data_IF_850001950925
#
_entry.id   IF_850001950925
#
_cell.length_a   1.000
_cell.length_b   1.000
_cell.length_c   1.000
_cell.angle_alpha   90.00
_cell.angle_beta   90.00
_cell.angle_gamma   90.00
#
_symmetry.space_group_name_H-M   'P 1'
#
loop_
_entity.id
_entity.type
_entity.pdbx_description
1 polymer ?
#
# COMPACT_ATOMS: atom_id res chain seq x y z
N UNK A 1 -25.05 -53.59 56.43
CA UNK A 1 -24.49 -53.36 55.45
C UNK A 1 -25.29 -52.43 54.41
N UNK A 2 -26.91 -51.83 54.96
CA UNK A 2 -28.10 -50.86 54.48
C UNK A 2 -26.65 -49.54 54.18
N UNK A 3 -26.73 -48.96 55.34
CA UNK A 3 -26.13 -48.10 55.76
C UNK A 3 -24.24 -47.72 54.90
N UNK A 4 -23.55 -48.59 54.78
CA UNK A 4 -22.11 -48.58 54.05
C UNK A 4 -22.83 -48.21 52.51
N UNK A 5 -23.46 -49.31 51.91
CA UNK A 5 -24.19 -49.41 50.61
C UNK A 5 -24.33 -47.51 50.26
N UNK A 6 -25.60 -47.25 51.48
CA UNK A 6 -26.13 -45.89 50.59
C UNK A 6 -25.17 -44.84 50.99
N UNK A 7 -23.93 -44.78 51.72
CA UNK A 7 -22.92 -43.98 51.74
C UNK A 7 -22.25 -44.05 50.60
N UNK A 8 -21.40 -45.32 50.17
CA UNK A 8 -21.38 -45.39 49.02
C UNK A 8 -22.12 -44.90 47.57
N UNK A 9 -22.89 -44.65 47.58
CA UNK A 9 -23.87 -44.61 46.48
C UNK A 9 -24.14 -42.78 46.54
N UNK A 10 -24.00 -42.13 48.14
CA UNK A 10 -24.06 -40.61 47.91
C UNK A 10 -22.31 -40.23 47.45
N UNK A 11 -21.50 -41.00 48.05
CA UNK A 11 -19.87 -40.50 47.39
C UNK A 11 -19.85 -40.63 45.89
N UNK A 12 -20.70 -41.83 44.98
CA UNK A 12 -20.67 -41.72 43.65
C UNK A 12 -21.21 -40.53 43.03
N UNK A 13 -22.88 -40.63 43.87
CA UNK A 13 -23.49 -39.39 42.57
C UNK A 13 -22.92 -37.87 43.03
N UNK A 14 -21.75 -37.41 43.89
CA UNK A 14 -21.49 -36.21 44.28
C UNK A 14 -20.08 -36.00 43.46
N UNK A 15 -19.27 -37.60 43.16
CA UNK A 15 -18.30 -37.31 42.40
C UNK A 15 -18.57 -37.24 40.49
N UNK A 16 -19.54 -38.51 40.34
CA UNK A 16 -20.23 -37.66 39.10
C UNK A 16 -20.89 -36.18 39.02
N UNK A 17 -21.85 -35.68 39.86
CA UNK A 17 -21.66 -34.74 39.93
C UNK A 17 -20.92 -34.10 39.60
N UNK A 18 -19.80 -33.54 40.46
CA UNK A 18 -18.78 -33.05 40.14
C UNK A 18 -17.95 -33.03 38.92
N UNK A 19 -18.04 -34.16 38.06
CA UNK A 19 -17.18 -34.23 37.10
C UNK A 19 -18.17 -33.34 35.95
N UNK A 20 -19.11 -33.31 35.67
CA UNK A 20 -20.78 -32.85 35.31
C UNK A 20 -21.05 -31.33 35.25
N UNK A 21 -20.55 -31.03 36.43
CA UNK A 21 -20.33 -29.55 36.35
C UNK A 21 -19.01 -28.82 36.15
N UNK A 22 -17.66 -29.87 36.67
CA UNK A 22 -16.18 -28.93 35.83
C UNK A 22 -16.21 -29.46 34.52
N UNK A 23 -17.39 -29.41 33.71
CA UNK A 23 -17.31 -29.17 31.87
C UNK A 23 -16.86 -27.93 32.49
N UNK A 24 -16.19 -27.20 31.91
CA UNK A 24 -15.77 -25.84 31.81
C UNK A 24 -16.48 -25.35 30.99
N UNK A 25 -17.29 -24.12 31.37
CA UNK A 25 -18.03 -22.75 30.59
C UNK A 25 -17.16 -22.37 29.67
N UNK A 26 -15.69 -22.51 29.60
CA UNK A 26 -14.20 -21.52 29.27
C UNK A 26 -13.85 -23.00 28.38
N UNK A 27 -14.43 -23.88 27.70
CA UNK A 27 -13.57 -24.70 26.60
C UNK A 27 -14.21 -24.08 25.46
N UNK A 28 -15.71 -23.00 25.16
CA UNK A 28 -15.74 -22.31 24.39
C UNK A 28 -14.59 -21.95 23.53
N UNK A 29 -14.26 -22.54 22.19
CA UNK A 29 -13.04 -21.85 21.09
C UNK A 29 -14.14 -20.65 21.10
N UNK A 30 -13.50 -19.24 21.41
CA UNK A 30 -13.98 -18.36 20.47
C UNK A 30 -13.83 -18.14 19.08
N UNK A 31 -14.34 -18.84 18.46
CA UNK A 31 -14.70 -18.90 16.95
C UNK A 31 -14.97 -17.63 16.64
N UNK A 32 -13.83 -16.38 15.98
CA UNK A 32 -14.34 -15.63 15.32
C UNK A 32 -14.61 -15.34 14.10
N UNK A 33 -15.93 -16.20 14.18
CA UNK A 33 -16.16 -16.68 12.65
C UNK A 33 -16.87 -15.40 12.02
N UNK A 34 -16.63 -14.57 10.77
CA UNK A 34 -16.74 -13.43 10.55
C UNK A 34 -15.38 -12.92 10.40
N UNK A 35 -14.56 -12.63 10.62
CA UNK A 35 -13.43 -11.43 10.90
C UNK A 35 -12.72 -11.82 9.09
N UNK A 36 -12.97 -11.00 8.36
CA UNK A 36 -12.36 -10.90 6.99
C UNK A 36 -11.31 -10.28 7.26
N UNK A 37 -10.06 -10.60 7.43
CA UNK A 37 -8.47 -9.64 7.26
C UNK A 37 -8.67 -9.28 6.01
N UNK A 38 -9.68 -9.15 5.66
CA UNK A 38 -9.60 -7.97 4.18
C UNK A 38 -8.17 -6.64 4.09
N UNK A 39 -7.09 -7.62 3.56
CA UNK A 39 -6.00 -6.17 3.54
C UNK A 39 -6.04 -5.53 2.65
N UNK A 40 -6.25 -4.59 2.73
CA UNK A 40 -7.05 -3.07 1.15
C UNK A 40 -5.98 -3.39 0.28
N UNK A 41 -6.35 -3.11 -1.01
CA UNK A 41 -5.70 -3.33 -2.46
C UNK A 41 -5.17 -1.93 -1.78
N UNK A 42 -3.96 -1.43 -2.49
CA UNK A 42 -3.57 -0.50 -2.56
C UNK A 42 -3.30 -0.40 -3.99
N UNK A 43 -4.07 0.12 -4.91
CA UNK A 43 -3.79 0.75 -6.79
C UNK A 43 -3.41 2.08 -6.52
N UNK A 44 -2.32 2.64 -6.91
CA UNK A 44 -1.53 3.70 -7.15
C UNK A 44 -2.15 3.96 -8.35
N UNK A 45 -2.77 5.09 -8.99
CA UNK A 45 -2.69 5.54 -10.20
C UNK A 45 -2.33 6.44 -10.37
N UNK A 46 -1.46 6.88 -11.83
CA UNK A 46 -0.66 8.49 -12.00
C UNK A 46 -1.12 9.21 -13.03
N UNK A 47 -1.63 10.22 -13.22
CA UNK A 47 -1.45 11.25 -14.22
C UNK A 47 -0.23 11.93 -14.39
N UNK A 48 -0.29 12.71 -15.38
CA UNK A 48 1.13 13.44 -15.95
C UNK A 48 0.58 14.81 -16.66
N UNK A 49 1.00 16.26 -16.41
CA UNK A 49 0.34 17.54 -16.66
C UNK A 49 1.86 18.02 -17.47
N UNK A 50 2.40 18.26 -18.70
CA UNK A 50 3.84 18.62 -18.85
C UNK A 50 3.52 19.76 -19.50
N UNK A 51 4.60 20.42 -19.45
CA UNK A 51 4.89 21.68 -20.15
C UNK A 51 6.41 22.50 -20.51
N UNK A 52 6.37 22.86 -22.11
CA UNK A 52 7.71 22.88 -22.20
C UNK A 52 7.54 24.49 -22.38
N UNK A 53 8.51 25.33 -22.01
CA UNK A 53 8.57 26.73 -22.17
C UNK A 53 7.21 27.38 -21.68
N UNK A 54 6.40 26.76 -21.02
CA UNK A 54 5.38 27.37 -20.77
C UNK A 54 3.84 27.17 -21.98
N UNK A 55 4.16 26.07 -22.84
CA UNK A 55 3.35 25.44 -23.58
C UNK A 55 3.14 23.92 -22.95
N UNK A 56 2.01 23.51 -23.31
CA UNK A 56 1.61 22.35 -22.77
C UNK A 56 2.26 20.94 -23.56
N UNK A 57 2.61 19.90 -23.38
CA UNK A 57 3.22 18.86 -24.33
C UNK A 57 2.78 17.80 -24.03
N UNK A 58 2.08 17.76 -24.85
CA UNK A 58 0.39 16.53 -24.68
C UNK A 58 1.63 14.98 -25.36
N UNK A 59 2.83 15.07 -25.77
CA UNK A 59 3.47 13.76 -25.70
C UNK A 59 4.01 13.15 -24.25
N UNK A 60 4.22 14.03 -23.38
CA UNK A 60 4.49 13.39 -22.36
C UNK A 60 2.82 14.03 -21.30
N UNK A 61 1.79 14.45 -21.21
CA UNK A 61 0.63 14.93 -21.06
C UNK A 61 -0.20 13.10 -21.16
N UNK A 62 -0.43 12.74 -19.99
CA UNK A 62 -1.94 11.77 -19.99
C UNK A 62 -2.72 11.55 -18.93
N UNK A 63 -3.86 11.29 -18.51
CA UNK A 63 -4.47 10.87 -17.99
C UNK A 63 -4.20 9.74 -16.81
N UNK A 64 -4.94 9.54 -15.94
CA UNK A 64 -4.96 8.72 -14.99
C UNK A 64 -4.53 7.63 -15.29
N UNK A 65 -3.80 6.52 -15.68
CA UNK A 65 -2.81 5.37 -15.75
C UNK A 65 -2.07 4.83 -14.71
N UNK A 66 -2.09 3.15 -14.81
CA UNK A 66 -0.90 2.69 -14.79
C UNK A 66 0.53 3.02 -15.71
N UNK A 67 1.82 3.29 -15.20
CA UNK A 67 2.41 3.08 -15.20
C UNK A 67 3.28 2.04 -16.23
N UNK A 68 3.68 2.18 -17.57
CA UNK A 68 4.42 1.41 -18.41
C UNK A 68 5.73 1.20 -18.72
N UNK A 69 6.36 0.82 -18.77
CA UNK A 69 8.19 0.54 -19.44
C UNK A 69 7.83 1.92 -21.26
N UNK A 70 8.81 2.51 -20.59
CA UNK A 70 8.46 3.67 -22.26
C UNK A 70 7.36 4.98 -21.71
N UNK A 71 6.73 4.88 -20.53
CA UNK A 71 5.89 6.54 -20.19
C UNK A 71 7.15 7.22 -19.65
N UNK A 72 7.08 8.06 -20.16
CA UNK A 72 8.25 9.66 -19.75
C UNK A 72 7.72 10.67 -19.20
N UNK A 73 8.28 10.85 -18.01
CA UNK A 73 7.47 12.26 -17.18
C UNK A 73 8.17 13.81 -18.01
N UNK A 74 9.00 13.53 -18.40
CA UNK A 74 9.77 14.40 -19.21
C UNK A 74 10.76 13.78 -20.18
N UNK A 75 10.31 14.28 -21.41
CA UNK A 75 10.97 13.97 -23.10
C UNK A 75 11.24 15.43 -23.75
N UNK A 76 12.11 15.31 -23.62
CA UNK A 76 12.82 17.00 -24.52
C UNK A 76 14.14 16.40 -25.00
N UNK A 77 13.85 16.80 -26.39
CA UNK A 77 15.17 16.39 -26.97
C UNK A 77 15.94 17.22 -28.15
N UNK A 78 15.62 18.80 -27.61
CA UNK A 78 16.19 19.93 -28.02
C UNK A 78 15.74 21.17 -26.94
N UNK A 79 17.14 21.08 -26.29
CA UNK A 79 16.72 21.59 -24.74
C UNK A 79 17.80 22.81 -25.42
N UNK A 80 17.68 23.93 -24.82
CA UNK A 80 18.69 25.25 -25.54
C UNK A 80 18.94 25.89 -24.05
N UNK A 81 20.21 26.89 -23.84
CA UNK A 81 20.08 27.22 -22.92
C UNK A 81 18.65 28.25 -22.48
N UNK A 82 18.15 28.26 -21.37
CA UNK A 82 16.69 29.44 -20.92
C UNK A 82 15.56 28.57 -20.86
N UNK A 83 15.37 27.58 -21.74
CA UNK A 83 14.67 26.61 -21.94
C UNK A 83 14.14 26.22 -20.19
N UNK A 84 12.32 25.79 -19.81
CA UNK A 84 13.10 25.29 -19.14
C UNK A 84 11.23 24.43 -19.02
N UNK A 85 11.69 23.37 -18.88
CA UNK A 85 10.16 22.34 -18.35
C UNK A 85 9.21 22.10 -16.94
N UNK A 86 8.56 22.20 -17.13
CA UNK A 86 7.32 21.85 -15.87
C UNK A 86 6.75 20.80 -15.83
N UNK A 87 6.48 19.85 -14.76
CA UNK A 87 5.64 18.76 -14.75
C UNK A 87 5.06 19.01 -13.76
N UNK A 88 3.80 18.48 -13.89
CA UNK A 88 2.79 18.14 -12.38
C UNK A 88 2.65 16.63 -12.54
N UNK A 89 3.03 15.77 -11.52
CA UNK A 89 3.03 14.52 -11.33
C UNK A 89 1.64 14.41 -10.36
N UNK A 90 0.50 13.81 -10.38
CA UNK A 90 -0.56 13.29 -9.48
C UNK A 90 -0.13 11.99 -9.08
N UNK A 91 -0.57 11.73 -7.76
CA UNK A 91 -0.13 10.05 -7.32
C UNK A 91 -1.60 10.18 -6.46
N UNK A 92 -2.55 8.71 -7.31
CA UNK A 92 -4.03 8.87 -6.87
C UNK A 92 -3.79 7.78 -6.07
N UNK A 93 -4.51 7.27 -4.88
CA UNK A 93 -5.32 6.30 -3.98
C UNK A 93 -6.50 6.27 -3.57
N UNK A 94 -6.97 5.32 -3.99
CA UNK A 94 -8.57 5.06 -3.82
C UNK A 94 -8.97 4.40 -2.50
N UNK A 95 -8.36 3.81 -2.52
CA UNK A 95 -8.82 2.82 -1.27
C UNK A 95 -8.74 2.86 -0.08
N UNK A 96 -7.46 2.71 0.53
CA UNK A 96 -7.33 2.97 1.74
C UNK A 96 -6.36 4.48 2.12
N UNK A 97 -6.03 4.98 3.45
CA UNK A 97 -4.67 5.56 3.72
C UNK A 97 -3.42 5.37 3.54
N UNK A 98 -2.83 6.20 3.14
CA UNK A 98 -1.64 6.07 2.39
C UNK A 98 -1.00 7.13 2.65
N UNK A 99 0.89 6.38 2.90
CA UNK A 99 1.59 8.07 2.98
C UNK A 99 2.61 7.70 1.47
N UNK A 100 3.55 8.45 0.89
CA UNK A 100 4.35 8.65 0.27
C UNK A 100 5.64 8.81 0.50
N UNK A 101 6.74 8.19 0.53
CA UNK A 101 8.23 9.04 0.92
C UNK A 101 8.60 9.04 -1.22
N UNK A 102 8.89 10.66 -1.70
CA UNK A 102 9.00 10.52 -2.66
C UNK A 102 10.44 11.29 -2.35
N UNK A 103 11.58 10.12 -3.45
CA UNK A 103 12.69 10.53 -3.65
C UNK A 103 13.39 10.93 -5.33
N UNK A 104 13.83 12.03 -5.55
CA UNK A 104 14.19 12.59 -6.76
C UNK A 104 16.15 12.28 -6.76
N UNK A 105 16.13 11.38 -7.88
CA UNK A 105 18.04 11.61 -8.26
C UNK A 105 17.82 11.55 -9.32
N UNK A 106 18.93 12.04 -10.32
CA UNK A 106 19.43 12.02 -11.12
C UNK A 106 20.24 10.20 -11.56
N UNK A 107 20.19 10.00 -12.14
CA UNK A 107 20.75 8.37 -12.06
C UNK A 107 21.81 8.18 -13.22
N UNK A 108 21.79 9.08 -14.42
CA UNK A 108 22.94 9.19 -15.27
C UNK A 108 23.18 10.91 -15.76
N UNK A 109 24.11 11.27 -16.47
CA UNK A 109 24.68 13.05 -16.90
C UNK A 109 25.62 12.57 -18.12
N UNK A 110 24.81 12.31 -19.40
CA UNK A 110 25.23 11.75 -20.55
C UNK A 110 25.62 13.16 -21.16
N UNK A 111 25.84 14.27 -20.53
CA UNK A 111 26.34 15.37 -20.97
C UNK A 111 28.11 15.08 -21.96
N UNK A 112 28.44 15.10 -23.15
CA UNK A 112 29.27 14.93 -23.85
C UNK A 112 30.40 16.15 -24.04
N UNK A 113 29.92 17.32 -24.26
CA UNK A 113 30.65 18.33 -24.59
C UNK A 113 29.79 19.28 -24.42
N UNK A 114 30.23 20.97 -23.68
CA UNK A 114 29.67 22.28 -23.80
C UNK A 114 29.80 22.88 -24.53
N UNK A 115 28.64 23.01 -25.60
CA UNK A 115 29.04 23.84 -27.11
C UNK A 115 29.52 25.54 -26.46
N UNK A 116 29.91 26.33 -27.40
CA UNK A 116 30.34 28.18 -27.11
C UNK A 116 29.26 28.80 -27.10
N UNK A 117 27.83 28.90 -27.68
CA UNK A 117 26.59 28.79 -27.25
C UNK A 117 25.75 28.72 -25.89
N UNK A 118 26.24 27.55 -25.47
CA UNK A 118 26.13 27.44 -24.19
C UNK A 118 26.44 27.79 -23.20
N UNK A 119 27.85 28.41 -22.95
CA UNK A 119 28.68 28.63 -21.88
C UNK A 119 27.98 30.56 -22.17
N UNK A 120 28.33 31.13 -22.85
CA UNK A 120 27.73 32.44 -23.33
C UNK A 120 26.49 32.85 -22.74
N UNK A 121 25.11 31.89 -23.12
CA UNK A 121 23.73 32.34 -22.72
C UNK A 121 22.87 31.60 -20.97
N UNK A 122 24.32 31.27 -20.36
CA UNK A 122 23.99 30.99 -18.76
C UNK A 122 24.47 31.62 -18.15
#
# INVERSE_FOLDING_TARGET
>A
MKKIILSLSLIAAITAGAIWFTNAFLSDTEATAGNTFAAGTIDLKIDNESYYNGVLNPGTSWQTKNLKTGDFFFDFHDLKPGDYGEDTISLIVNDNPAWACLAMAITKDDDNITLRPEIKAG
#
